data_IF_796933811966
#
_entry.id   IF_796933811966
#
_cell.length_a   1.000
_cell.length_b   1.000
_cell.length_c   1.000
_cell.angle_alpha   90.00
_cell.angle_beta   90.00
_cell.angle_gamma   90.00
#
_symmetry.space_group_name_H-M   'P 1'
#
loop_
_entity.id
_entity.type
_entity.pdbx_description
1 polymer ?
#
# COMPACT_ATOMS: atom_id res chain seq x y z
N UNK A 1 -19.74 -0.67 -10.80
CA UNK A 1 -18.28 -0.42 -10.98
C UNK A 1 -18.40 0.62 -12.23
N UNK A 2 -17.01 1.81 -12.69
CA UNK A 2 -16.82 1.93 -13.69
C UNK A 2 -16.16 1.10 -14.52
N UNK A 3 -15.89 1.63 -16.00
CA UNK A 3 -15.61 0.70 -16.92
C UNK A 3 -14.25 1.30 -17.29
N UNK A 4 -12.90 0.27 -16.93
CA UNK A 4 -11.82 1.27 -17.28
C UNK A 4 -11.14 0.70 -18.06
N UNK A 5 -10.70 1.88 -19.14
CA UNK A 5 -10.05 1.38 -20.23
C UNK A 5 -8.96 0.83 -19.86
N UNK A 6 -7.95 -0.60 -20.45
CA UNK A 6 -7.07 -1.36 -20.24
C UNK A 6 -5.49 -0.12 -19.92
N UNK A 7 -5.57 0.78 -20.83
CA UNK A 7 -4.48 2.18 -21.19
C UNK A 7 -4.10 3.03 -19.87
N UNK A 8 -5.49 2.44 -19.00
CA UNK A 8 -6.09 3.65 -17.53
C UNK A 8 -5.31 2.63 -16.65
N UNK A 9 -4.75 1.40 -16.80
CA UNK A 9 -4.23 0.13 -15.79
C UNK A 9 -2.83 0.37 -15.74
N UNK A 10 -2.49 0.16 -14.60
CA UNK A 10 -0.81 0.48 -13.74
C UNK A 10 -0.64 -0.54 -12.95
N UNK A 11 -0.36 -1.43 -13.28
CA UNK A 11 0.76 -2.75 -12.79
C UNK A 11 2.00 -2.44 -12.33
N UNK A 12 2.08 -2.41 -10.58
CA UNK A 12 3.42 -1.77 -10.70
C UNK A 12 3.92 -2.37 -9.51
N UNK A 13 5.76 -2.79 -8.95
CA UNK A 13 5.52 -3.59 -7.69
C UNK A 13 6.87 -2.39 -7.43
N UNK A 14 6.69 -2.76 -5.71
CA UNK A 14 7.32 -2.01 -5.05
C UNK A 14 8.93 -2.84 -4.21
N UNK A 15 10.06 -2.55 -4.83
CA UNK A 15 11.22 -3.58 -4.64
C UNK A 15 12.02 -2.60 -4.26
N UNK A 16 12.69 -2.62 -3.27
CA UNK A 16 13.97 -2.17 -2.35
C UNK A 16 14.17 -3.63 -1.17
N UNK A 17 15.39 -2.68 -0.64
CA UNK A 17 16.25 -3.50 0.70
C UNK A 17 14.90 -3.22 1.54
N UNK A 18 15.23 -4.36 2.74
CA UNK A 18 15.01 -4.08 4.54
C UNK A 18 14.89 -2.89 5.14
N UNK A 19 13.82 -2.12 5.35
CA UNK A 19 13.54 -1.03 5.96
C UNK A 19 13.86 0.24 5.12
N UNK A 20 13.51 -0.16 3.14
CA UNK A 20 13.91 0.71 2.44
C UNK A 20 12.28 1.89 2.69
N UNK A 21 11.13 1.71 3.22
CA UNK A 21 10.12 2.22 3.60
C UNK A 21 9.01 1.71 2.92
N UNK A 22 9.36 0.31 1.77
CA UNK A 22 8.66 0.02 0.92
C UNK A 22 7.00 0.04 1.73
N UNK A 23 6.72 -1.04 2.90
CA UNK A 23 5.38 -0.83 3.15
C UNK A 23 5.02 0.35 3.78
N UNK A 24 5.56 1.51 4.10
CA UNK A 24 5.49 2.81 4.32
C UNK A 24 4.93 3.22 3.26
N UNK A 25 5.38 3.62 1.86
CA UNK A 25 4.84 3.89 0.74
C UNK A 25 3.79 3.39 0.38
N UNK A 26 3.42 2.40 0.21
CA UNK A 26 2.73 1.60 -0.57
C UNK A 26 1.03 1.59 0.93
N UNK A 27 1.43 2.12 1.97
CA UNK A 27 0.10 2.41 3.14
C UNK A 27 -0.06 3.94 3.04
N UNK A 28 1.02 4.87 2.30
CA UNK A 28 0.61 6.32 2.13
C UNK A 28 -0.11 6.31 0.56
N UNK A 29 0.15 5.05 0.03
CA UNK A 29 -1.01 5.15 -1.55
C UNK A 29 -2.21 4.80 -0.99
N UNK A 30 -2.47 3.82 0.05
CA UNK A 30 -4.05 3.69 0.03
C UNK A 30 -4.25 4.68 0.92
N UNK A 31 -3.91 5.30 1.92
CA UNK A 31 -4.26 6.24 2.26
C UNK A 31 -4.72 7.61 1.48
N UNK A 32 -3.76 7.93 0.84
CA UNK A 32 -3.66 9.45 -0.40
C UNK A 32 -5.11 8.68 -1.61
N UNK A 33 -4.95 7.34 -1.67
CA UNK A 33 -6.32 7.30 -2.43
C UNK A 33 -7.76 6.72 -1.90
N UNK A 34 -7.91 7.35 -0.78
CA UNK A 34 -8.65 7.28 0.40
C UNK A 34 -9.16 5.65 0.24
N UNK A 35 -8.63 4.82 0.12
CA UNK A 35 -8.97 3.02 0.70
C UNK A 35 -8.67 2.47 1.96
N UNK A 36 -8.36 3.45 2.37
CA UNK A 36 -8.26 3.22 3.96
C UNK A 36 -8.26 5.04 4.86
N UNK A 37 -8.43 4.91 5.96
CA UNK A 37 -9.19 6.35 6.46
C UNK A 37 -8.08 6.58 7.47
N UNK A 38 -6.91 5.59 7.87
CA UNK A 38 -5.98 5.87 8.45
C UNK A 38 -4.52 5.26 7.90
N UNK A 39 -3.50 6.02 8.09
CA UNK A 39 -1.84 6.18 7.79
C UNK A 39 -1.43 4.83 8.63
N UNK A 40 -1.69 3.81 8.58
CA UNK A 40 -0.72 2.97 9.72
C UNK A 40 0.63 3.06 9.81
N UNK A 41 1.61 2.26 10.47
CA UNK A 41 2.97 2.24 10.60
C UNK A 41 3.80 1.01 10.74
N UNK A 42 4.61 0.48 9.90
CA UNK A 42 5.14 -0.85 10.46
C UNK A 42 5.57 -1.31 11.69
N UNK A 43 5.93 0.07 11.81
CA UNK A 43 6.64 -0.29 13.18
C UNK A 43 5.37 -0.32 14.62
N UNK A 44 4.29 0.08 14.31
CA UNK A 44 3.33 -0.58 15.38
C UNK A 44 2.36 -1.53 14.86
N UNK A 45 2.73 -2.61 13.81
CA UNK A 45 2.44 -3.53 13.19
C UNK A 45 1.08 -3.32 12.89
N UNK A 46 0.57 -2.71 12.01
CA UNK A 46 -1.00 -2.00 11.55
C UNK A 46 -1.05 -1.21 10.46
N UNK A 47 -0.30 -1.41 9.25
CA UNK A 47 -0.37 -1.26 8.43
C UNK A 47 -1.61 -2.05 7.65
N UNK A 48 -1.58 -2.19 6.64
CA UNK A 48 -2.63 -2.75 5.59
C UNK A 48 -2.24 -4.15 5.07
N UNK A 49 -0.40 -4.26 5.26
CA UNK A 49 0.32 -4.90 4.80
C UNK A 49 0.40 -6.56 5.90
N UNK A 50 -0.03 -5.82 7.38
CA UNK A 50 0.70 -7.25 8.43
C UNK A 50 -0.56 -7.69 8.50
N UNK A 51 -0.77 -8.64 7.74
CA UNK A 51 -1.46 -10.05 7.27
C UNK A 51 -1.49 -10.80 8.10
N UNK A 52 -0.35 -11.29 8.33
CA UNK A 52 0.28 -12.52 8.78
C UNK A 52 0.33 -12.48 10.19
N UNK A 53 0.03 -13.83 10.56
CA UNK A 53 0.32 -14.11 12.42
C UNK A 53 2.42 -13.88 12.15
N UNK A 54 2.56 -13.54 13.46
CA UNK A 54 3.83 -13.55 14.08
C UNK A 54 4.29 -14.98 14.46
#
# INVERSE_FOLDING_TARGET
MARIDPDKIRNVALLGHSHDGKTSLAEAMLYAGGTVDRLGKPDAGNTTFDFEPE
#
